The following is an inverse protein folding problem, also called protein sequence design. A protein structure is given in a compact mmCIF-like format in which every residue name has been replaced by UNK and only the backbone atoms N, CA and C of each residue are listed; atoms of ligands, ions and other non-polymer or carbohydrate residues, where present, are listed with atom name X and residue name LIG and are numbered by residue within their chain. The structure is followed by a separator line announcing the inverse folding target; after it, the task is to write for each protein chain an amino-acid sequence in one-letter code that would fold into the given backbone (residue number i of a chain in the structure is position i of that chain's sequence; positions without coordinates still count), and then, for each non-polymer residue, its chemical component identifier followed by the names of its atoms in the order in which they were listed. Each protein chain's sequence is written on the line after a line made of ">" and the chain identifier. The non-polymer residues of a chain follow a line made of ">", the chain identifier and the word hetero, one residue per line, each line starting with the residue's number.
data_IF_501299118891
#
_entry.id   IF_501299118891
#
_cell.length_a   1.000
_cell.length_b   1.000
_cell.length_c   1.000
_cell.angle_alpha   90.00
_cell.angle_beta   90.00
_cell.angle_gamma   90.00
#
_symmetry.space_group_name_H-M   'P 1'
#
loop_
_entity.id
_entity.type
_entity.pdbx_description
1 polymer ?
#
# COMPACT_ATOMS: atom_id res chain seq x y z
N UNK A 1 -26.53 -9.45 9.98
CA UNK A 1 -25.84 -10.11 9.62
C UNK A 1 -26.13 -10.24 8.02
N UNK A 2 -25.57 -9.88 7.06
CA UNK A 2 -25.90 -10.75 6.30
C UNK A 2 -24.05 -11.72 5.89
N UNK A 3 -24.83 -12.83 4.73
CA UNK A 3 -23.53 -13.68 4.54
C UNK A 3 -22.16 -13.28 4.29
N UNK A 4 -22.20 -12.19 3.36
CA UNK A 4 -21.03 -11.02 3.19
C UNK A 4 -20.41 -10.69 4.28
N UNK A 5 -21.05 -9.85 5.01
CA UNK A 5 -20.74 -9.46 6.33
C UNK A 5 -20.21 -10.73 7.50
N UNK A 6 -20.69 -11.87 7.17
CA UNK A 6 -20.22 -12.82 7.79
C UNK A 6 -18.49 -13.52 7.68
N UNK A 7 -18.61 -13.12 6.27
CA UNK A 7 -17.06 -13.55 5.36
C UNK A 7 -16.23 -12.60 5.54
N UNK A 8 -16.23 -11.55 5.72
CA UNK A 8 -15.14 -10.28 6.30
C UNK A 8 -15.29 -10.43 7.50
N UNK A 9 -16.22 -11.12 8.55
CA UNK A 9 -15.79 -11.18 10.24
C UNK A 9 -15.34 -11.98 10.07
N UNK A 10 -14.95 -13.45 9.88
CA UNK A 10 -14.23 -14.67 9.74
C UNK A 10 -12.99 -14.19 8.95
N UNK A 11 -12.64 -13.31 7.95
CA UNK A 11 -11.75 -12.56 7.45
C UNK A 11 -10.35 -11.90 8.11
N UNK A 12 -11.42 -11.40 8.94
CA UNK A 12 -10.67 -10.82 9.90
C UNK A 12 -10.45 -11.28 11.10
N UNK A 13 -10.95 -12.29 11.67
CA UNK A 13 -10.93 -13.19 12.85
C UNK A 13 -9.56 -14.20 12.39
N UNK A 14 -9.57 -14.52 11.26
CA UNK A 14 -7.96 -15.33 10.53
C UNK A 14 -7.17 -14.66 10.71
N UNK A 15 -6.91 -13.32 10.23
CA UNK A 15 -5.80 -12.71 10.27
C UNK A 15 -5.39 -12.23 11.26
N UNK A 16 -6.39 -11.95 12.24
CA UNK A 16 -6.03 -11.69 13.55
C UNK A 16 -5.25 -12.85 14.20
N UNK A 17 -5.90 -13.91 14.22
CA UNK A 17 -5.18 -15.38 14.65
C UNK A 17 -4.04 -15.60 13.94
N UNK A 18 -3.91 -15.26 13.14
CA UNK A 18 -2.42 -15.68 11.98
C UNK A 18 -1.40 -14.29 12.78
N UNK A 19 -1.49 -13.47 13.00
CA UNK A 19 -0.95 -12.06 13.23
C UNK A 19 -0.59 -12.29 15.15
N UNK A 20 -1.66 -13.45 15.61
CA UNK A 20 -1.36 -13.53 16.69
C UNK A 20 -0.45 -14.87 16.99
N UNK A 21 -0.48 -15.96 16.33
CA UNK A 21 0.26 -16.64 15.59
C UNK A 21 1.91 -16.39 15.27
N UNK A 22 2.06 -15.57 14.89
CA UNK A 22 3.40 -14.78 14.55
C UNK A 22 4.28 -13.91 15.74
N UNK A 23 3.29 -13.54 16.69
CA UNK A 23 4.05 -12.86 17.55
C UNK A 23 4.02 -13.95 19.07
N UNK A 24 3.22 -14.40 19.17
CA UNK A 24 2.96 -15.07 20.81
C UNK A 24 2.66 -16.45 20.38
N UNK A 25 2.85 -16.98 19.20
CA UNK A 25 2.50 -18.67 18.81
C UNK A 25 1.06 -18.93 19.48
N UNK A 26 -0.03 -18.09 19.40
CA UNK A 26 -1.59 -18.35 19.94
C UNK A 26 -2.29 -18.17 18.37
N UNK A 27 -2.32 -19.73 18.39
CA UNK A 27 -3.24 -20.21 17.11
C UNK A 27 -4.55 -20.00 17.21
N UNK A 28 -5.45 -19.29 18.02
CA UNK A 28 -7.05 -19.75 18.88
C UNK A 28 -7.70 -18.43 18.05
N UNK A 29 -8.54 -19.10 17.25
CA UNK A 29 -9.69 -18.46 16.75
C UNK A 29 -10.46 -17.31 17.89
N UNK A 30 -10.78 -17.87 18.89
CA UNK A 30 -11.91 -17.31 20.28
C UNK A 30 -11.23 -16.36 20.82
N UNK A 31 -9.70 -16.43 20.69
CA UNK A 31 -8.77 -15.11 21.66
C UNK A 31 -9.05 -14.28 20.01
N UNK A 32 -9.11 -14.28 19.22
CA UNK A 32 -9.03 -13.35 18.17
C UNK A 32 -10.78 -12.99 18.10
N UNK A 33 -11.68 -14.01 18.41
CA UNK A 33 -13.27 -13.20 18.69
C UNK A 33 -13.38 -12.36 19.46
N UNK A 34 -12.28 -12.56 20.34
CA UNK A 34 -12.45 -12.20 21.91
C UNK A 34 -11.85 -10.98 21.93
N UNK A 35 -10.67 -10.04 21.31
CA UNK A 35 -10.19 -9.38 20.84
C UNK A 35 -10.97 -8.28 19.95
N UNK A 36 -11.44 -8.68 19.16
CA UNK A 36 -12.34 -7.79 18.31
C UNK A 36 -13.83 -7.41 19.03
N UNK A 37 -13.76 -7.94 19.50
CA UNK A 37 -15.77 -8.00 20.82
C UNK A 37 -15.15 -6.68 22.06
N UNK A 38 -13.43 -7.04 22.19
CA UNK A 38 -13.43 -5.70 22.62
C UNK A 38 -12.74 -4.36 22.08
N UNK A 39 -12.54 -4.63 21.20
CA UNK A 39 -12.09 -3.58 20.48
C UNK A 39 -13.57 -2.73 20.40
N UNK A 40 -14.39 -3.50 19.72
CA UNK A 40 -16.07 -3.09 19.32
C UNK A 40 -16.71 -2.33 20.90
N UNK A 41 -16.47 -2.76 22.25
CA UNK A 41 -16.80 -2.26 23.18
C UNK A 41 -15.68 -0.77 23.81
N UNK A 42 -14.74 -0.61 22.84
CA UNK A 42 -13.26 0.77 23.57
C UNK A 42 -14.10 1.86 22.20
N UNK A 43 -14.36 2.88 22.57
CA UNK A 43 -14.01 4.21 21.82
C UNK A 43 -12.92 4.51 21.66
N UNK A 44 -11.89 4.29 22.17
CA UNK A 44 -10.30 4.70 21.91
C UNK A 44 -9.38 3.89 22.07
N UNK A 45 -8.76 4.06 21.30
CA UNK A 45 -7.03 3.25 21.29
C UNK A 45 -6.65 3.02 23.04
N UNK A 46 -6.64 3.98 23.31
CA UNK A 46 -6.32 3.82 25.46
C UNK A 46 -7.10 3.16 26.20
N UNK A 47 -8.71 3.35 25.98
CA UNK A 47 -9.57 2.14 26.44
C UNK A 47 -9.27 0.89 26.07
N UNK A 48 -8.98 0.41 24.67
CA UNK A 48 -8.56 -1.14 24.59
C UNK A 48 -7.34 -1.30 24.95
N UNK A 49 -6.63 -0.48 25.27
CA UNK A 49 -5.17 -1.17 25.55
C UNK A 49 -5.74 -1.35 27.18
N UNK A 50 -6.39 -0.81 27.86
CA UNK A 50 -6.50 -0.67 29.11
C UNK A 50 -7.45 -1.76 29.37
N UNK A 51 -8.21 -2.09 28.37
CA UNK A 51 -9.02 -3.38 28.67
C UNK A 51 -8.91 -4.52 28.30
N UNK A 52 -7.46 -4.79 27.37
CA UNK A 52 -6.11 -5.86 27.35
C UNK A 52 -5.58 -6.07 28.55
N UNK A 53 -5.28 -5.02 29.29
CA UNK A 53 -4.24 -5.44 30.54
C UNK A 53 -5.15 -5.56 31.15
N UNK A 54 -6.19 -5.12 31.47
CA UNK A 54 -7.20 -5.97 32.73
C UNK A 54 -7.68 -7.21 32.47
N UNK A 55 -7.84 -7.99 31.23
CA UNK A 55 -7.73 -9.10 31.29
C UNK A 55 -7.02 -10.08 30.58
N UNK A 56 -5.48 -9.13 31.56
CA UNK A 56 -4.41 -10.10 31.39
C UNK A 56 -3.87 -10.51 30.17
N UNK A 57 -4.26 -10.02 29.14
CA UNK A 57 -3.21 -9.79 27.76
C UNK A 57 -2.35 -8.79 27.83
N UNK A 58 -1.01 -8.37 28.37
CA UNK A 58 -0.16 -7.29 28.79
C UNK A 58 0.86 -7.71 27.10
N UNK A 59 0.20 -7.13 26.23
CA UNK A 59 0.86 -6.88 24.85
C UNK A 59 1.55 -5.39 24.58
N UNK A 60 2.87 -5.60 23.90
CA UNK A 60 3.56 -4.07 23.93
C UNK A 60 2.48 -3.11 23.20
N UNK A 61 2.53 -1.69 23.38
CA UNK A 61 1.51 -0.86 22.27
C UNK A 61 2.08 -1.22 20.85
N UNK A 62 2.84 -1.24 20.14
CA UNK A 62 3.17 -1.51 18.78
C UNK A 62 2.37 -2.57 18.47
N UNK A 63 1.91 -3.71 19.25
CA UNK A 63 1.58 -5.19 18.73
C UNK A 63 -0.31 -4.26 18.79
N UNK A 64 -0.36 -3.74 19.63
CA UNK A 64 -2.03 -3.19 20.09
C UNK A 64 -2.61 -2.62 19.09
N UNK A 65 -1.66 -1.41 18.39
CA UNK A 65 -1.84 -0.77 17.55
C UNK A 65 -1.85 -1.31 16.48
N UNK A 66 -1.10 -2.18 16.07
CA UNK A 66 -1.04 -3.07 14.42
C UNK A 66 -2.33 -4.11 14.91
N UNK A 67 -2.73 -4.57 15.94
CA UNK A 67 -4.66 -4.69 16.48
C UNK A 67 -5.38 -3.82 15.90
N UNK A 68 -5.29 -2.88 16.67
CA UNK A 68 -6.37 -1.76 16.52
C UNK A 68 -6.34 -1.72 14.66
N UNK A 69 -5.75 -1.21 14.11
CA UNK A 69 -5.07 -0.86 13.15
C UNK A 69 -6.01 -2.07 12.13
N UNK A 70 -5.98 -3.16 12.04
CA UNK A 70 -6.06 -4.53 11.58
C UNK A 70 -8.09 -4.81 11.66
N UNK A 71 -8.26 -4.36 12.52
CA UNK A 71 -10.00 -4.32 12.87
C UNK A 71 -10.49 -3.22 12.41
N UNK A 72 -9.75 -1.99 12.31
CA UNK A 72 -10.44 -0.82 11.56
C UNK A 72 -10.43 -0.79 10.52
N UNK A 73 -9.21 -1.26 9.87
CA UNK A 73 -9.40 -1.61 8.30
C UNK A 73 -10.24 -2.82 7.70
N UNK A 74 -10.85 -3.98 8.44
CA UNK A 74 -10.65 -5.06 7.90
C UNK A 74 -12.14 -5.23 8.30
N UNK A 75 -13.04 -4.59 9.41
CA UNK A 75 -14.03 -4.77 9.69
C UNK A 75 -15.20 -4.29 9.25
N UNK A 76 -16.17 -4.83 9.24
CA UNK A 76 -17.29 -5.04 8.63
C UNK A 76 -17.74 -3.13 8.44
N UNK A 77 -17.15 -2.52 7.37
CA UNK A 77 -17.35 -1.21 6.98
C UNK A 77 -19.16 -0.78 7.41
N UNK A 78 -19.91 -0.49 8.26
CA UNK A 78 -21.03 0.04 8.25
C UNK A 78 -21.23 1.34 7.27
N UNK A 79 -22.01 0.61 6.18
CA UNK A 79 -22.57 1.47 4.64
C UNK A 79 -22.86 3.22 4.78
N UNK A 80 -22.34 4.01 6.01
CA UNK A 80 -22.85 5.53 6.06
C UNK A 80 -21.20 5.85 6.21
N UNK A 81 -20.33 5.92 5.65
CA UNK A 81 -19.74 7.19 5.23
C UNK A 81 -17.84 6.50 4.55
N UNK A 82 -18.37 6.04 2.86
CA UNK A 82 -17.85 6.70 2.28
C UNK A 82 -18.00 8.07 1.91
N UNK A 83 -16.97 9.51 2.44
CA UNK A 83 -17.56 10.52 1.95
C UNK A 83 -16.85 10.19 0.06
N UNK A 84 -18.12 10.08 -0.53
CA UNK A 84 -17.92 9.97 -2.00
C UNK A 84 -17.12 11.55 -1.95
N UNK A 85 -16.03 11.76 -1.80
CA UNK A 85 -15.13 12.84 -2.42
C UNK A 85 -15.20 12.94 -3.92
N UNK A 86 -15.73 13.80 -4.29
CA UNK A 86 -15.38 13.72 -5.96
C UNK A 86 -13.97 14.35 -6.31
N UNK A 87 -13.20 13.10 -6.52
CA UNK A 87 -12.16 12.88 -6.83
C UNK A 87 -11.58 14.35 -7.56
N UNK A 88 -11.46 15.63 -7.33
CA UNK A 88 -11.03 17.26 -7.78
C UNK A 88 -9.56 17.07 -7.82
N UNK A 89 -9.29 16.54 -9.14
CA UNK A 89 -8.15 15.87 -9.57
C UNK A 89 -7.09 17.32 -9.62
N UNK A 90 -7.82 18.61 -9.87
CA UNK A 90 -7.08 20.06 -9.81
C UNK A 90 -6.61 20.27 -8.48
N UNK A 91 -7.18 20.07 -7.65
CA UNK A 91 -6.55 20.86 -6.11
C UNK A 91 -5.45 20.49 -5.67
N UNK A 92 -5.56 19.12 -5.37
CA UNK A 92 -3.95 18.29 -5.46
C UNK A 92 -3.29 18.16 -6.17
N UNK A 93 -2.80 18.28 -7.17
CA UNK A 93 -2.38 18.61 -8.39
C UNK A 93 -1.46 19.64 -8.35
N UNK A 94 -1.93 20.59 -7.77
CA UNK A 94 -0.96 21.78 -7.51
C UNK A 94 -0.20 21.65 -6.20
N UNK A 95 -0.19 20.27 -5.33
CA UNK A 95 0.57 20.38 -3.98
C UNK A 95 1.82 19.44 -4.73
N UNK A 96 0.93 18.23 -5.21
CA UNK A 96 1.96 17.52 -5.89
C UNK A 96 2.18 17.34 -7.70
N UNK A 97 2.51 18.43 -8.28
CA UNK A 97 2.73 18.51 -9.29
C UNK A 97 3.73 17.21 -10.25
N UNK A 98 4.08 16.22 -9.44
CA UNK A 98 5.25 15.15 -9.93
C UNK A 98 4.23 13.78 -9.72
N UNK A 99 3.29 14.13 -8.74
CA UNK A 99 2.12 12.48 -8.81
C UNK A 99 1.18 13.02 -9.93
N UNK A 100 0.78 14.04 -10.15
CA UNK A 100 -0.31 14.75 -11.20
C UNK A 100 -0.13 14.54 -13.08
N UNK A 101 1.09 13.83 -13.38
CA UNK A 101 1.29 13.56 -14.52
C UNK A 101 0.17 12.39 -15.10
N UNK A 102 -0.09 13.32 -16.66
CA UNK A 102 -1.21 12.64 -17.22
C UNK A 102 -1.01 11.18 -17.48
N UNK A 103 -1.65 10.27 -17.79
CA UNK A 103 -0.80 9.21 -18.47
C UNK A 103 -0.60 9.56 -20.42
N UNK A 104 0.70 8.94 -20.60
CA UNK A 104 0.69 9.89 -21.71
C UNK A 104 1.38 8.52 -22.72
N UNK A 105 0.86 8.22 -23.71
CA UNK A 105 1.46 6.72 -24.85
C UNK A 105 2.85 6.69 -24.53
N UNK A 106 3.19 5.31 -24.56
CA UNK A 106 4.49 4.54 -24.23
C UNK A 106 5.03 5.35 -25.51
N UNK A 107 5.96 5.88 -25.87
CA UNK A 107 6.62 6.81 -26.71
C UNK A 107 7.68 5.44 -27.12
N UNK A 108 7.41 4.76 -28.67
CA UNK A 108 7.78 4.03 -29.20
C UNK A 108 9.12 4.09 -29.53
N UNK A 109 10.31 2.94 -29.05
CA UNK A 109 11.58 2.89 -28.77
C UNK A 109 12.52 3.99 -30.49
N UNK A 110 11.65 4.58 -31.20
CA UNK A 110 12.30 4.96 -32.50
C UNK A 110 12.15 5.58 -32.91
N UNK A 111 12.10 6.94 -32.24
CA UNK A 111 13.01 8.36 -32.74
C UNK A 111 14.10 8.36 -33.07
N UNK A 112 14.07 7.59 -34.46
CA UNK A 112 15.40 8.76 -35.10
C UNK A 112 15.06 10.11 -34.84
N UNK A 113 16.11 10.48 -34.11
CA UNK A 113 16.82 11.62 -33.76
C UNK A 113 16.99 12.46 -35.56
N UNK A 114 16.52 13.10 -35.69
CA UNK A 114 17.04 13.94 -36.75
C UNK A 114 18.09 14.78 -36.85
N UNK A 115 19.20 14.88 -36.86
CA UNK A 115 20.30 15.43 -36.13
C UNK A 115 20.50 16.70 -36.68
N UNK A 116 20.27 17.31 -35.71
CA UNK A 116 20.69 18.81 -35.52
C UNK A 116 22.05 18.34 -35.09
N UNK A 117 23.10 19.53 -36.11
CA UNK A 117 24.66 19.24 -36.08
C UNK A 117 25.47 19.27 -34.61
N UNK A 118 25.41 17.58 -34.62
CA UNK A 118 26.64 17.97 -33.14
C UNK A 118 27.61 16.88 -33.76
N UNK A 119 28.54 17.68 -34.78
CA UNK A 119 29.70 16.94 -34.87
C UNK A 119 30.36 16.26 -33.59
N UNK A 120 30.48 15.34 -33.22
CA UNK A 120 31.11 14.23 -32.52
C UNK A 120 31.15 12.96 -32.21
N UNK A 121 30.97 12.27 -33.57
CA UNK A 121 30.51 11.49 -33.33
C UNK A 121 31.57 10.33 -33.50
N UNK A 122 31.78 9.56 -32.04
CA UNK A 122 33.32 9.22 -32.48
C UNK A 122 33.17 7.79 -33.17
N UNK A 123 32.42 7.42 -33.59
CA UNK A 123 32.30 5.84 -34.21
C UNK A 123 32.11 6.24 -36.12
N UNK A 124 31.43 7.69 -36.35
CA UNK A 124 32.38 8.06 -37.38
C UNK A 124 33.54 8.62 -37.91
N UNK A 125 34.13 8.45 -37.03
CA UNK A 125 35.86 9.22 -36.73
C UNK A 125 36.60 7.80 -37.26
N UNK A 126 35.57 6.73 -36.73
CA UNK A 126 36.67 5.40 -36.89
C UNK A 126 36.51 4.87 -38.09
N UNK A 127 35.20 5.32 -38.78
CA UNK A 127 34.85 4.24 -39.94
C UNK A 127 35.57 4.84 -40.50
N UNK A 128 36.20 6.29 -41.16
CA UNK A 128 36.48 7.13 -41.75
C UNK A 128 38.25 6.82 -41.69
N UNK A 129 38.52 6.20 -40.76
CA UNK A 129 40.03 5.50 -39.81
C UNK A 129 39.99 4.47 -41.43
N UNK A 130 38.97 3.53 -41.29
CA UNK A 130 39.28 1.96 -42.02
C UNK A 130 39.43 2.52 -43.36
N UNK A 131 38.12 3.05 -43.65
CA UNK A 131 38.16 3.40 -45.48
C UNK A 131 39.21 4.12 -45.66
N UNK A 132 40.02 4.97 -44.93
CA UNK A 132 41.85 5.79 -45.39
C UNK A 132 42.87 4.10 -45.60
N UNK A 133 42.20 3.54 -45.24
CA UNK A 133 43.69 2.32 -45.22
C UNK A 133 43.31 1.27 -46.10
N UNK A 134 42.21 1.55 -46.79
CA UNK A 134 41.77 0.52 -48.25
C UNK A 134 42.33 0.96 -49.30
N UNK A 135 42.50 2.35 -49.89
CA UNK A 135 43.00 2.86 -51.07
C UNK A 135 44.47 3.07 -50.94
N UNK A 136 45.41 2.42 -50.74
CA UNK A 136 46.23 1.99 -51.08
C UNK A 136 46.67 1.14 -51.30
#
# INVERSE_FOLDING_TARGET
>A
MSDLEKLEFHSLVTKITKELNNHYSIADPVVAEFIIDLHAKSPDFKTFTQQLSETGCDFPESFVQRLDHLIVTLGPKSSSAAPNRPHNQTAEAKDFPGLALPDTEPVPATTTVEPSASTNDPLAQLEGLLQSTRAE
#
